data_IF_108967441655
#
_entry.id   IF_108967441655
#
_cell.length_a   1.000
_cell.length_b   1.000
_cell.length_c   1.000
_cell.angle_alpha   90.00
_cell.angle_beta   90.00
_cell.angle_gamma   90.00
#
_symmetry.space_group_name_H-M   'P 1'
#
loop_
_entity.id
_entity.type
_entity.pdbx_description
1 polymer ?
#
# COMPACT_ATOMS: atom_id res chain seq x y z
N UNK A 1 30.58 -7.20 8.78
CA UNK A 1 29.32 -7.34 9.70
C UNK A 1 29.00 -6.51 11.14
N UNK A 2 28.07 -5.89 11.12
CA UNK A 2 27.81 -4.65 12.67
C UNK A 2 27.46 -5.54 13.76
N UNK A 3 27.90 -5.40 14.98
CA UNK A 3 27.44 -5.64 16.18
C UNK A 3 26.10 -5.16 16.17
N UNK A 4 24.74 -6.27 17.06
CA UNK A 4 23.82 -5.94 17.19
C UNK A 4 23.36 -6.47 18.51
N UNK A 5 22.41 -5.48 19.58
CA UNK A 5 22.35 -5.56 20.96
C UNK A 5 20.77 -5.24 20.71
N UNK A 6 19.64 -5.80 21.69
CA UNK A 6 18.50 -5.38 21.77
C UNK A 6 18.46 -5.66 23.28
N UNK A 7 17.41 -4.56 23.65
CA UNK A 7 17.22 -4.33 25.22
C UNK A 7 15.17 -4.52 25.28
N UNK A 8 14.98 -4.66 26.23
CA UNK A 8 13.17 -5.16 26.20
C UNK A 8 13.11 -3.97 27.40
N UNK A 9 12.36 -3.26 27.73
CA UNK A 9 11.40 -2.64 28.66
C UNK A 9 10.12 -2.55 29.04
N UNK A 10 9.58 -2.54 29.76
CA UNK A 10 7.68 -2.13 30.14
C UNK A 10 7.46 -0.81 30.42
N UNK A 11 5.90 -0.64 29.38
CA UNK A 11 5.78 0.26 29.74
C UNK A 11 4.04 -0.28 29.60
N UNK A 12 3.19 0.37 31.13
CA UNK A 12 1.83 0.15 30.79
C UNK A 12 1.60 -1.89 30.26
N UNK A 13 2.69 -2.68 31.00
CA UNK A 13 2.45 -4.25 30.57
C UNK A 13 2.33 -4.50 28.93
N UNK A 14 2.86 -3.68 28.36
CA UNK A 14 3.37 -3.63 26.82
C UNK A 14 4.93 -3.88 26.34
N UNK A 15 5.38 -4.37 26.00
CA UNK A 15 6.75 -4.96 25.47
C UNK A 15 7.24 -3.97 24.52
N UNK A 16 8.36 -3.08 25.09
CA UNK A 16 8.84 -2.52 23.87
C UNK A 16 10.65 -3.09 24.32
N UNK A 17 10.67 -2.60 23.04
CA UNK A 17 12.63 -3.21 22.53
C UNK A 17 13.08 -1.83 22.34
N UNK A 18 14.28 -1.72 22.31
CA UNK A 18 15.44 -1.04 21.68
C UNK A 18 16.87 -1.97 20.82
N UNK A 19 16.84 -1.83 19.53
CA UNK A 19 17.58 -2.74 18.89
C UNK A 19 18.70 -1.97 18.64
N UNK A 20 19.83 -1.83 18.75
CA UNK A 20 21.39 -1.55 19.04
C UNK A 20 22.46 -1.59 17.20
N UNK A 21 22.32 -1.13 16.53
CA UNK A 21 22.71 -1.18 15.10
C UNK A 21 24.29 -0.87 15.20
N UNK A 22 25.22 -1.45 15.32
CA UNK A 22 26.88 -0.36 15.47
C UNK A 22 27.10 -0.93 14.05
N UNK A 23 27.56 0.12 12.81
CA UNK A 23 27.83 0.33 11.41
C UNK A 23 29.05 1.06 11.32
N UNK A 24 30.12 0.11 10.74
CA UNK A 24 30.95 1.01 10.90
C UNK A 24 32.10 1.61 12.17
N UNK A 25 30.87 1.86 13.71
CA UNK A 25 31.35 2.39 14.94
C UNK A 25 31.69 1.19 15.48
N UNK A 26 32.69 0.40 15.34
CA UNK A 26 33.49 -0.80 16.61
C UNK A 26 34.55 0.07 16.61
N UNK A 27 34.94 -0.97 17.70
CA UNK A 27 35.93 -1.29 18.57
C UNK A 27 37.35 -1.04 18.11
N UNK A 28 37.24 -1.50 16.39
CA UNK A 28 38.47 -1.04 15.66
C UNK A 28 38.77 0.60 15.31
N UNK A 29 37.39 1.57 14.93
CA UNK A 29 37.58 2.27 14.21
C UNK A 29 36.95 3.57 15.74
N UNK A 30 36.17 3.11 16.57
CA UNK A 30 36.85 4.36 17.78
C UNK A 30 37.63 4.85 17.65
N UNK A 31 37.78 6.01 17.52
CA UNK A 31 38.81 6.63 17.30
C UNK A 31 39.80 7.32 18.27
N UNK A 32 41.02 7.09 18.25
CA UNK A 32 42.03 6.60 19.21
C UNK A 32 42.01 7.76 19.93
N UNK A 33 41.27 9.40 19.62
CA UNK A 33 41.01 10.26 20.30
C UNK A 33 40.16 10.02 21.45
N UNK A 34 38.93 8.82 21.40
CA UNK A 34 38.04 8.81 22.57
C UNK A 34 38.88 7.52 23.37
N UNK A 35 39.34 6.50 23.20
CA UNK A 35 39.96 5.19 23.72
C UNK A 35 40.29 5.73 25.29
N UNK A 36 40.81 7.44 25.48
CA UNK A 36 41.17 7.84 26.34
C UNK A 36 40.59 8.72 26.99
N UNK A 37 39.36 8.88 26.49
CA UNK A 37 37.90 8.90 27.19
C UNK A 37 37.22 8.18 28.09
N UNK A 38 37.05 7.21 27.23
CA UNK A 38 35.92 5.98 27.52
C UNK A 38 36.53 4.78 26.86
N UNK A 39 36.15 3.44 27.31
CA UNK A 39 36.36 2.29 26.63
C UNK A 39 34.66 2.36 25.53
N UNK A 40 35.27 1.06 24.50
CA UNK A 40 33.74 0.71 23.65
C UNK A 40 32.79 -0.08 24.44
N UNK A 41 33.51 -0.54 25.53
CA UNK A 41 31.82 -1.20 26.12
C UNK A 41 31.55 -0.56 27.50
N UNK A 42 32.10 0.43 27.76
CA UNK A 42 31.40 1.35 28.63
C UNK A 42 31.09 2.47 27.88
N UNK A 43 31.06 2.50 26.37
CA UNK A 43 29.88 3.04 25.62
C UNK A 43 28.81 3.04 25.56
N UNK A 44 29.08 1.53 25.17
CA UNK A 44 28.06 0.82 25.04
C UNK A 44 26.76 0.86 26.00
N UNK A 45 27.48 0.46 27.47
CA UNK A 45 26.60 0.63 28.68
C UNK A 45 25.97 1.58 29.02
N UNK A 46 26.90 2.62 28.75
CA UNK A 46 26.50 4.07 28.89
C UNK A 46 24.91 4.32 28.40
N UNK A 47 24.59 4.64 26.77
CA UNK A 47 24.02 4.77 25.57
C UNK A 47 22.79 3.56 26.25
N UNK A 48 23.10 2.60 26.19
CA UNK A 48 22.28 1.30 26.17
C UNK A 48 21.19 1.97 27.64
N UNK A 49 21.70 2.34 28.25
CA UNK A 49 21.07 2.74 29.99
C UNK A 49 20.22 4.11 29.40
N UNK A 50 20.85 5.00 29.06
CA UNK A 50 20.16 6.17 28.91
C UNK A 50 19.26 6.18 27.79
N UNK A 51 19.18 5.52 26.84
CA UNK A 51 18.38 5.39 25.58
C UNK A 51 17.16 4.93 26.66
N UNK A 52 17.54 3.69 27.14
CA UNK A 52 16.47 2.88 27.94
C UNK A 52 15.56 4.45 28.62
N UNK A 53 16.38 4.78 29.56
CA UNK A 53 15.40 5.21 30.34
C UNK A 53 14.68 5.97 29.78
N UNK A 54 14.99 7.23 29.27
CA UNK A 54 14.70 8.05 28.43
C UNK A 54 13.47 7.53 27.33
N UNK A 55 13.22 6.24 26.88
CA UNK A 55 12.35 5.87 26.25
C UNK A 55 11.39 5.68 27.09
N UNK A 56 11.52 4.86 28.17
CA UNK A 56 10.78 4.67 29.38
C UNK A 56 9.98 5.76 29.67
N UNK A 57 10.73 6.86 30.10
CA UNK A 57 9.93 7.77 30.69
C UNK A 57 9.45 8.37 29.83
N UNK A 58 9.65 8.91 28.45
CA UNK A 58 9.27 9.32 27.60
C UNK A 58 7.51 8.83 26.80
N UNK A 59 7.27 7.44 26.80
CA UNK A 59 6.15 6.79 26.52
C UNK A 59 5.61 6.92 28.02
N UNK A 60 6.25 6.64 29.24
CA UNK A 60 4.91 7.02 29.74
C UNK A 60 4.54 8.24 30.07
N UNK A 61 5.04 9.30 29.76
CA UNK A 61 4.38 10.88 29.90
C UNK A 61 3.43 10.91 28.90
N UNK A 62 4.08 10.46 27.31
CA UNK A 62 3.28 10.68 25.86
C UNK A 62 2.91 9.49 25.63
N UNK A 63 1.89 8.88 26.15
CA UNK A 63 0.74 7.63 25.73
C UNK A 63 0.41 7.67 24.34
N UNK A 64 -0.15 8.77 23.63
CA UNK A 64 -0.72 9.12 22.26
C UNK A 64 0.71 8.58 21.44
N UNK A 65 1.68 8.48 21.90
CA UNK A 65 2.97 8.23 20.83
C UNK A 65 3.52 6.97 20.52
N UNK A 66 2.45 6.16 21.75
CA UNK A 66 2.28 4.62 21.57
C UNK A 66 1.46 4.18 20.22
N UNK A 67 1.38 4.19 18.92
CA UNK A 67 1.40 3.49 17.76
C UNK A 67 0.87 1.86 17.78
N UNK A 68 1.22 1.04 18.92
CA UNK A 68 1.17 -0.12 18.40
C UNK A 68 1.60 -1.24 19.91
N UNK A 69 1.02 -2.66 19.68
CA UNK A 69 0.93 -3.01 21.01
C UNK A 69 2.74 -3.80 21.56
N UNK A 70 3.56 -3.42 19.92
CA UNK A 70 4.69 -4.20 19.71
C UNK A 70 5.43 -3.10 19.28
N UNK A 71 6.28 -2.56 19.88
CA UNK A 71 7.29 -1.61 19.34
C UNK A 71 8.91 -1.84 19.59
N UNK A 72 9.05 -1.46 18.56
CA UNK A 72 10.64 -1.64 18.48
C UNK A 72 11.56 -0.19 17.80
N UNK A 73 12.69 0.23 18.91
CA UNK A 73 13.50 1.38 18.17
C UNK A 73 14.65 0.56 17.75
N UNK A 74 14.86 0.62 16.25
CA UNK A 74 16.11 0.73 15.60
C UNK A 74 16.85 1.57 15.69
N UNK A 75 18.24 1.44 16.32
CA UNK A 75 19.14 2.56 16.58
C UNK A 75 20.61 2.00 15.90
N UNK A 76 20.57 3.18 14.94
CA UNK A 76 21.77 2.90 13.94
C UNK A 76 22.79 3.90 14.45
N UNK A 77 23.88 3.61 14.78
CA UNK A 77 25.14 4.10 15.28
C UNK A 77 26.36 4.10 14.36
N UNK A 78 26.12 5.36 13.53
CA UNK A 78 27.63 5.62 12.47
C UNK A 78 28.66 6.22 12.49
N UNK A 79 29.59 6.19 11.76
CA UNK A 79 30.72 7.07 11.99
C UNK A 79 31.17 8.46 11.18
N UNK A 80 29.90 8.89 10.58
CA UNK A 80 29.54 9.39 9.32
C UNK A 80 29.38 10.60 9.73
N UNK A 81 30.49 11.49 9.03
CA UNK A 81 30.60 13.07 8.96
C UNK A 81 29.32 14.05 8.31
N UNK A 82 28.78 12.96 7.36
CA UNK A 82 27.70 13.19 6.62
C UNK A 82 26.68 14.71 6.70
N UNK A 83 26.50 14.80 8.46
CA UNK A 83 25.65 15.86 8.83
C UNK A 83 25.93 17.21 8.76
N UNK A 84 25.41 18.05 8.10
CA UNK A 84 25.47 19.51 7.46
C UNK A 84 25.08 20.22 9.19
N UNK A 85 23.84 19.55 9.95
CA UNK A 85 23.27 20.45 10.79
C UNK A 85 22.72 19.33 12.08
N UNK A 86 22.34 17.86 11.97
CA UNK A 86 21.73 16.92 12.47
C UNK A 86 22.70 16.06 13.18
N UNK A 87 22.19 15.61 14.53
CA UNK A 87 22.91 14.50 15.31
C UNK A 87 22.21 13.02 15.24
N UNK A 88 21.22 13.12 14.74
CA UNK A 88 20.30 12.08 14.70
C UNK A 88 19.23 12.48 12.86
N UNK A 89 19.08 11.27 12.73
CA UNK A 89 17.88 11.01 11.41
C UNK A 89 16.77 10.27 11.74
N UNK A 90 15.63 10.53 11.45
CA UNK A 90 14.27 9.61 11.11
C UNK A 90 14.17 9.28 10.11
N UNK A 91 14.14 7.56 9.57
CA UNK A 91 14.19 7.19 8.37
C UNK A 91 12.59 6.59 8.01
N UNK A 92 11.99 7.60 7.39
CA UNK A 92 10.57 7.62 7.15
C UNK A 92 10.62 6.04 6.13
N UNK A 93 10.90 5.75 5.33
CA UNK A 93 11.04 4.82 4.33
C UNK A 93 11.09 3.34 4.64
N UNK A 94 11.58 3.34 6.01
CA UNK A 94 12.13 1.85 6.93
C UNK A 94 11.09 1.87 7.96
N UNK A 95 10.15 2.94 8.67
CA UNK A 95 9.64 3.03 10.00
C UNK A 95 8.31 2.77 9.45
N UNK A 96 7.57 1.36 10.30
CA UNK A 96 6.33 1.48 10.40
C UNK A 96 5.26 1.65 11.76
N UNK A 97 4.02 1.35 11.92
CA UNK A 97 3.39 0.86 13.11
C UNK A 97 4.04 0.79 14.27
N UNK A 98 5.31 -0.06 14.19
CA UNK A 98 5.78 -1.20 15.21
C UNK A 98 7.20 -1.08 15.53
N UNK A 99 7.88 -0.15 14.26
CA UNK A 99 9.30 -0.57 14.41
C UNK A 99 9.67 1.54 13.77
N UNK A 100 10.59 1.84 14.70
CA UNK A 100 11.01 3.70 14.63
C UNK A 100 12.55 3.12 14.21
N UNK A 101 13.05 3.85 12.91
CA UNK A 101 14.02 3.60 12.53
C UNK A 101 15.12 4.93 12.63
N UNK A 102 15.79 4.89 13.55
CA UNK A 102 16.82 6.25 14.23
C UNK A 102 18.61 5.81 13.36
N UNK A 103 18.52 7.07 12.91
CA UNK A 103 20.72 6.66 12.82
C UNK A 103 20.96 8.23 13.22
N UNK A 104 21.79 7.66 14.07
CA UNK A 104 22.75 8.45 15.49
C UNK A 104 24.45 8.83 15.10
N UNK A 105 24.95 9.77 14.83
CA UNK A 105 26.21 10.45 14.59
C UNK A 105 26.77 9.32 16.17
N UNK A 106 27.49 8.28 15.80
CA UNK A 106 28.61 7.74 17.27
C UNK A 106 29.38 8.84 17.98
N UNK A 107 29.95 9.66 17.27
CA UNK A 107 31.03 10.65 17.60
C UNK A 107 30.23 11.62 18.41
N UNK A 108 29.13 11.85 18.53
CA UNK A 108 28.50 12.93 18.91
C UNK A 108 27.78 12.39 20.10
N UNK A 109 27.30 10.87 20.22
CA UNK A 109 26.77 10.41 21.71
C UNK A 109 28.11 10.25 22.10
N UNK A 110 29.43 10.19 21.96
CA UNK A 110 30.50 9.94 22.83
C UNK A 110 30.86 11.21 23.57
N UNK A 111 30.76 12.63 22.57
CA UNK A 111 31.34 13.27 23.19
C UNK A 111 30.72 14.48 24.24
N UNK A 112 29.15 14.33 23.63
CA UNK A 112 27.63 14.58 24.36
C UNK A 112 27.07 13.77 25.27
N UNK A 113 27.07 12.22 25.39
CA UNK A 113 26.35 11.77 25.92
C UNK A 113 27.15 10.79 27.23
N UNK A 114 27.96 9.83 26.25
CA UNK A 114 28.51 8.72 27.18
C UNK A 114 29.89 9.92 28.11
N UNK A 115 30.53 10.59 27.14
CA UNK A 115 31.46 10.61 28.51
C UNK A 115 30.99 11.98 29.40
N UNK A 116 29.90 12.89 29.58
CA UNK A 116 29.67 13.39 30.58
C UNK A 116 28.94 12.40 31.29
N UNK A 117 27.54 11.87 31.14
CA UNK A 117 27.33 10.84 31.89
C UNK A 117 28.56 9.96 32.89
N UNK A 118 29.45 9.27 32.00
CA UNK A 118 30.70 8.25 32.75
C UNK A 118 30.98 9.71 34.08
N UNK A 119 31.26 10.91 33.33
CA UNK A 119 32.51 11.78 34.54
C UNK A 119 31.51 12.04 35.59
N UNK A 120 29.96 12.20 35.85
CA UNK A 120 29.20 12.54 36.61
C UNK A 120 28.52 14.01 36.59
N UNK A 121 28.57 14.28 35.15
CA UNK A 121 27.37 15.53 34.81
C UNK A 121 26.59 15.44 34.03
N UNK A 122 25.10 15.46 35.40
CA UNK A 122 24.05 14.90 35.18
C UNK A 122 23.02 15.21 34.02
N UNK A 123 23.43 16.52 33.06
CA UNK A 123 22.30 16.96 32.45
C UNK A 123 21.80 16.62 31.02
N UNK A 124 22.54 15.13 30.59
CA UNK A 124 22.01 14.95 28.86
C UNK A 124 20.77 14.41 28.58
N UNK A 125 20.28 13.39 29.99
CA UNK A 125 18.58 12.49 29.83
C UNK A 125 17.85 13.50 29.50
N UNK A 126 17.47 14.50 29.52
CA UNK A 126 16.41 15.46 29.53
C UNK A 126 16.72 16.21 28.10
N UNK A 127 17.91 15.63 27.15
CA UNK A 127 18.09 16.12 26.07
C UNK A 127 18.35 14.81 25.13
N UNK A 128 18.46 13.79 25.21
CA UNK A 128 18.20 12.55 24.65
C UNK A 128 16.69 12.54 24.79
N UNK A 129 16.01 12.68 25.67
CA UNK A 129 14.41 12.81 25.94
C UNK A 129 13.90 13.07 24.84
N UNK A 130 14.39 14.37 25.06
CA UNK A 130 13.71 16.11 24.01
C UNK A 130 13.82 14.92 22.80
N UNK A 131 15.30 14.80 21.92
CA UNK A 131 15.41 14.55 20.98
C UNK A 131 14.52 12.95 20.66
N UNK A 132 14.36 12.42 21.21
CA UNK A 132 13.27 10.86 21.04
C UNK A 132 12.21 11.76 20.53
N UNK A 133 11.75 12.38 21.84
CA UNK A 133 10.02 13.24 21.31
C UNK A 133 10.22 13.55 20.24
N UNK A 134 10.99 14.34 19.82
CA UNK A 134 10.90 15.20 18.20
C UNK A 134 10.63 14.15 17.35
N UNK A 135 11.82 13.01 17.20
CA UNK A 135 11.55 11.75 16.21
C UNK A 135 10.36 11.22 16.60
N UNK A 136 9.86 10.76 17.33
CA UNK A 136 8.88 9.96 18.14
C UNK A 136 7.27 10.56 17.54
N UNK A 137 7.68 12.37 17.53
CA UNK A 137 6.27 13.01 17.38
C UNK A 137 6.19 13.00 15.61
N UNK A 138 7.53 13.42 15.13
CA UNK A 138 7.13 12.92 13.80
C UNK A 138 6.76 11.70 13.04
N UNK A 139 7.48 10.95 13.86
CA UNK A 139 6.83 9.10 13.49
C UNK A 139 5.23 9.04 13.49
N UNK A 140 4.74 9.83 14.87
CA UNK A 140 3.47 9.70 15.07
C UNK A 140 2.64 10.27 14.53
N UNK A 141 3.00 11.63 13.87
CA UNK A 141 2.50 12.55 12.74
C UNK A 141 2.21 11.66 11.63
N UNK A 142 3.61 11.52 11.16
CA UNK A 142 3.33 10.76 9.69
C UNK A 142 2.43 9.63 9.59
N UNK A 143 2.41 8.47 11.04
CA UNK A 143 1.59 7.69 11.14
C UNK A 143 -0.22 7.94 10.85
N UNK A 144 -0.29 9.01 12.21
CA UNK A 144 -1.95 9.47 12.05
C UNK A 144 -2.47 10.73 11.70
N UNK A 145 -1.48 11.59 10.81
CA UNK A 145 -2.01 12.37 9.39
C UNK A 145 -1.76 12.24 8.57
N UNK A 146 -0.45 11.81 8.14
CA UNK A 146 0.23 11.79 6.98
C UNK A 146 -0.16 9.88 6.54
N UNK A 147 -0.37 9.09 6.64
CA UNK A 147 -0.81 7.77 6.59
C UNK A 147 -2.59 7.54 7.13
N UNK A 148 -2.98 8.19 7.56
CA UNK A 148 -4.25 8.12 8.02
C UNK A 148 -5.09 7.12 6.90
N UNK A 149 -4.69 7.58 5.94
CA UNK A 149 -5.71 6.61 4.34
C UNK A 149 -5.23 5.27 4.64
N UNK A 150 -4.15 5.33 4.61
CA UNK A 150 -3.67 3.84 4.43
C UNK A 150 -3.91 3.05 5.71
N UNK A 151 -3.61 3.39 6.91
CA UNK A 151 -4.40 2.67 8.10
C UNK A 151 -5.54 3.07 7.73
N UNK A 152 -6.64 3.68 7.84
CA UNK A 152 -7.90 3.22 7.37
C UNK A 152 -8.38 2.23 6.32
N UNK A 153 -7.46 2.12 5.24
CA UNK A 153 -7.12 1.37 4.30
C UNK A 153 -7.17 -0.15 4.61
N UNK A 154 -5.85 -0.32 6.05
CA UNK A 154 -5.56 -1.41 5.99
C UNK A 154 -6.83 -2.46 7.04
N UNK A 155 -7.52 -1.30 7.77
CA UNK A 155 -8.70 -1.44 8.47
C UNK A 155 -9.66 -2.35 7.79
N UNK A 156 -10.31 -1.39 6.48
CA UNK A 156 -11.36 -1.88 5.64
C UNK A 156 -10.71 -3.23 4.90
N UNK A 157 -9.21 -3.43 4.37
CA UNK A 157 -8.79 -4.57 4.00
C UNK A 157 -8.50 -5.76 5.00
N UNK A 158 -8.94 -5.14 6.43
CA UNK A 158 -8.23 -6.75 6.91
C UNK A 158 -7.13 -7.23 7.14
N UNK A 159 -6.35 -6.52 6.56
CA UNK A 159 -4.51 -6.81 6.50
C UNK A 159 -4.14 -6.21 7.92
N UNK A 160 -3.07 -7.36 8.05
CA UNK A 160 -2.10 -6.99 9.38
C UNK A 160 -1.45 -5.81 8.94
N UNK A 161 -1.89 -4.32 9.85
CA UNK A 161 -1.33 -3.20 9.36
C UNK A 161 0.54 -3.37 9.75
N UNK A 162 1.18 -4.39 10.33
CA UNK A 162 2.84 -5.14 10.36
C UNK A 162 3.76 -4.48 9.60
N UNK A 163 3.23 -4.27 8.10
CA UNK A 163 3.52 -4.10 6.78
C UNK A 163 3.37 -3.38 5.94
N UNK A 164 3.26 -1.86 6.27
CA UNK A 164 3.50 -0.88 5.38
C UNK A 164 4.82 -0.22 4.88
N UNK A 165 5.62 -1.36 4.24
CA UNK A 165 6.47 -0.81 3.75
C UNK A 165 6.26 -1.02 2.08
N UNK A 166 5.20 -1.81 1.49
CA UNK A 166 5.23 -1.80 -0.14
C UNK A 166 3.64 -0.77 -0.27
N UNK A 167 4.14 0.28 -0.86
CA UNK A 167 2.57 1.45 -0.69
C UNK A 167 2.43 1.47 -2.42
N UNK A 168 3.19 0.35 -3.31
CA UNK A 168 3.18 0.23 -4.50
C UNK A 168 1.51 -1.14 -4.37
N UNK A 169 1.73 -1.94 -3.96
CA UNK A 169 0.86 -3.47 -3.07
C UNK A 169 -0.55 -2.80 -2.67
N UNK A 170 -0.40 -1.70 -1.58
CA UNK A 170 -1.46 -1.04 -1.15
C UNK A 170 -2.72 -0.21 -2.05
N UNK A 171 -1.58 0.59 -3.02
CA UNK A 171 -2.56 1.18 -3.99
C UNK A 171 -2.75 0.10 -5.11
N UNK A 172 -2.23 -0.70 -5.69
CA UNK A 172 -2.77 -2.26 -6.06
C UNK A 172 -4.19 -2.76 -5.45
N UNK A 173 -3.87 -2.96 -4.40
CA UNK A 173 -5.46 -3.72 -3.57
C UNK A 173 -6.08 -2.75 -3.86
N UNK A 174 -6.11 -1.25 -3.30
CA UNK A 174 -7.31 -0.35 -3.33
C UNK A 174 -7.31 0.14 -4.75
N UNK A 175 -7.33 -0.43 -5.92
CA UNK A 175 -7.22 -0.01 -6.91
C UNK A 175 -8.48 -0.80 -7.38
N UNK A 176 -8.10 -1.91 -6.60
CA UNK A 176 -9.23 -3.53 -7.49
C UNK A 176 -10.15 -3.53 -6.52
N UNK A 177 -10.04 -2.64 -5.26
CA UNK A 177 -11.09 -2.50 -4.35
C UNK A 177 -12.13 -1.40 -4.88
N UNK A 178 -11.58 -0.63 -5.23
CA UNK A 178 -12.36 0.46 -5.73
C UNK A 178 -12.72 0.38 -7.44
N UNK A 179 -12.27 -0.35 -8.11
CA UNK A 179 -13.25 -0.94 -9.03
C UNK A 179 -14.38 -1.97 -8.87
N UNK A 180 -15.02 -2.30 -8.04
CA UNK A 180 -16.11 -3.05 -7.81
C UNK A 180 -17.08 -1.63 -7.32
N UNK A 181 -16.76 -1.21 -6.05
CA UNK A 181 -17.52 0.11 -5.30
C UNK A 181 -17.54 1.47 -6.27
N UNK A 182 -16.75 1.73 -7.08
CA UNK A 182 -16.97 3.03 -7.65
C UNK A 182 -17.33 2.79 -9.64
N UNK A 183 -16.90 1.38 -9.42
CA UNK A 183 -17.42 1.11 -10.96
C UNK A 183 -18.82 0.53 -10.94
N UNK A 184 -19.58 0.27 -9.50
CA UNK A 184 -21.51 -0.38 -9.68
C UNK A 184 -21.55 1.61 -9.31
N UNK A 185 -21.10 2.58 -8.30
CA UNK A 185 -21.48 3.51 -8.36
C UNK A 185 -21.72 4.05 -10.10
N UNK A 186 -20.48 4.18 -10.17
CA UNK A 186 -20.86 4.78 -12.17
C UNK A 186 -21.54 3.82 -13.27
N UNK A 187 -21.42 2.59 -12.73
CA UNK A 187 -22.75 1.92 -13.59
C UNK A 187 -23.97 2.30 -13.42
N UNK A 188 -24.18 2.56 -12.09
CA UNK A 188 -25.72 3.08 -11.65
C UNK A 188 -25.38 4.57 -12.08
N UNK A 189 -25.03 5.25 -12.48
CA UNK A 189 -25.18 7.00 -13.37
C UNK A 189 -25.36 6.52 -14.70
N UNK A 190 -24.69 5.81 -15.60
CA UNK A 190 -24.77 5.34 -16.90
C UNK A 190 -25.95 4.48 -17.28
N UNK A 191 -26.31 3.96 -15.93
CA UNK A 191 -27.93 3.03 -16.52
C UNK A 191 -28.98 3.98 -15.78
N UNK A 192 -28.80 5.52 -15.39
CA UNK A 192 -29.82 5.92 -14.97
C UNK A 192 -29.95 7.50 -16.26
N UNK A 193 -28.45 7.79 -16.90
CA UNK A 193 -28.08 8.87 -18.17
C UNK A 193 -28.53 8.15 -19.41
N UNK A 194 -29.06 6.84 -19.65
CA UNK A 194 -29.52 6.06 -20.89
C UNK A 194 -30.33 7.10 -21.93
N UNK A 195 -31.71 7.63 -21.47
CA UNK A 195 -32.44 8.48 -22.23
C UNK A 195 -31.93 9.06 -22.91
N UNK A 196 -30.08 9.67 -22.81
CA UNK A 196 -29.62 10.77 -23.56
C UNK A 196 -28.90 10.24 -24.47
N UNK A 197 -28.87 9.29 -24.31
CA UNK A 197 -27.52 8.53 -25.65
C UNK A 197 -26.56 8.17 -25.02
N UNK A 198 -25.92 7.88 -23.59
CA UNK A 198 -24.78 7.19 -23.08
C UNK A 198 -25.18 5.51 -22.64
N UNK A 199 -24.70 5.16 -23.92
CA UNK A 199 -24.13 3.64 -23.33
C UNK A 199 -22.98 3.09 -22.91
N UNK A 200 -23.13 1.95 -22.31
CA UNK A 200 -21.78 1.87 -22.11
C UNK A 200 -20.59 1.60 -22.96
N UNK A 201 -20.36 2.06 -23.09
CA UNK A 201 -18.76 1.80 -24.13
C UNK A 201 -17.76 1.00 -23.59
N UNK A 202 -17.64 -0.06 -24.21
CA UNK A 202 -16.30 -1.16 -24.33
C UNK A 202 -15.58 -0.61 -25.10
N UNK A 203 -14.23 0.21 -24.85
CA UNK A 203 -13.02 1.08 -25.19
C UNK A 203 -12.01 -0.24 -25.21
N UNK A 204 -11.76 -0.28 -25.97
CA UNK A 204 -9.98 -1.13 -26.09
C UNK A 204 -8.92 -0.64 -25.54
N UNK A 205 -8.84 0.64 -26.19
CA UNK A 205 -7.42 1.36 -25.67
C UNK A 205 -7.64 1.73 -24.24
N UNK A 206 -8.67 2.07 -24.02
CA UNK A 206 -9.05 2.20 -22.40
C UNK A 206 -8.78 1.46 -21.33
N UNK A 207 -9.07 0.10 -21.99
CA UNK A 207 -9.02 -1.06 -21.35
C UNK A 207 -7.28 -1.40 -21.11
N UNK A 208 -6.94 -1.21 -22.41
CA UNK A 208 -5.01 -1.07 -22.69
C UNK A 208 -4.33 -0.38 -22.04
N UNK A 209 -4.81 1.08 -21.86
CA UNK A 209 -3.92 2.48 -21.10
C UNK A 209 -4.15 1.91 -19.59
N UNK A 210 -5.52 1.42 -19.35
CA UNK A 210 -5.07 0.94 -17.56
C UNK A 210 -4.48 -0.09 -17.57
N UNK A 211 -4.04 -1.42 -17.80
CA UNK A 211 -3.41 -2.23 -17.66
C UNK A 211 -1.83 -1.78 -18.04
N UNK A 212 -1.52 -0.86 -18.19
CA UNK A 212 -0.40 -0.44 -18.65
C UNK A 212 0.04 0.64 -17.31
N UNK A 213 -0.96 1.23 -16.77
CA UNK A 213 -0.99 2.19 -15.57
C UNK A 213 -1.07 1.65 -14.33
N UNK A 214 -1.27 0.11 -14.24
CA UNK A 214 -1.45 -1.05 -12.85
C UNK A 214 -0.04 -1.27 -13.22
N UNK A 215 -0.13 -1.79 -14.23
CA UNK A 215 1.77 -2.64 -14.33
C UNK A 215 3.07 -1.45 -14.01
N UNK A 216 2.33 0.06 -14.20
CA UNK A 216 3.27 1.00 -13.64
C UNK A 216 3.16 1.64 -12.16
N UNK A 217 1.69 1.26 -11.56
CA UNK A 217 1.73 1.35 -10.53
C UNK A 217 2.38 0.02 -9.38
N UNK A 218 2.45 -0.88 -9.92
CA UNK A 218 3.02 -2.09 -9.48
C UNK A 218 4.72 -2.09 -9.34
N UNK A 219 5.36 -1.66 -10.36
CA UNK A 219 6.74 -1.18 -10.23
C UNK A 219 7.14 -0.04 -9.67
N UNK A 220 6.46 0.55 -9.38
CA UNK A 220 6.48 2.02 -8.70
C UNK A 220 7.48 2.02 -7.13
N UNK A 221 8.35 2.53 -6.80
CA UNK A 221 9.38 2.19 -6.06
C UNK A 221 9.13 3.12 -4.31
N UNK A 222 8.42 4.07 -4.72
CA UNK A 222 8.35 5.04 -3.36
C UNK A 222 7.06 5.49 -3.38
N UNK A 223 6.46 6.03 -2.15
CA UNK A 223 5.67 6.23 -1.70
C UNK A 223 4.82 7.40 -2.56
N UNK A 224 5.60 8.43 -2.62
CA UNK A 224 5.26 9.77 -3.16
C UNK A 224 4.44 9.32 -5.16
N UNK A 225 5.63 8.58 -5.61
CA UNK A 225 5.18 8.20 -6.93
C UNK A 225 3.69 7.23 -7.36
N UNK A 226 4.12 5.95 -6.43
CA UNK A 226 3.01 5.24 -6.10
C UNK A 226 1.43 5.84 -5.95
N UNK A 227 1.73 6.86 -5.23
CA UNK A 227 0.54 7.26 -4.54
C UNK A 227 -0.28 8.69 -6.23
N UNK A 228 0.96 9.08 -6.66
CA UNK A 228 1.01 10.04 -7.70
C UNK A 228 0.18 8.85 -9.09
N UNK A 229 0.88 8.06 -8.95
CA UNK A 229 0.00 6.94 -9.97
C UNK A 229 -1.17 6.45 -9.66
N UNK A 230 -1.64 5.96 -8.62
CA UNK A 230 -2.97 5.85 -8.30
C UNK A 230 -4.02 6.96 -8.32
N UNK A 231 -3.38 7.85 -8.01
CA UNK A 231 -3.85 9.11 -8.05
C UNK A 231 -4.56 9.47 -9.59
N UNK A 232 -3.92 8.76 -10.33
CA UNK A 232 -4.22 9.07 -12.05
C UNK A 232 -5.69 8.25 -12.22
N UNK A 233 -5.25 6.49 -11.99
CA UNK A 233 -5.98 5.71 -11.81
C UNK A 233 -7.16 6.55 -11.08
N UNK A 234 -7.27 7.05 -9.87
CA UNK A 234 -8.71 7.36 -9.18
C UNK A 234 -9.60 8.50 -10.19
N UNK A 235 -9.14 9.31 -10.93
CA UNK A 235 -9.69 10.59 -11.58
C UNK A 235 -10.77 10.13 -11.83
N UNK A 236 -11.68 10.60 -11.22
CA UNK A 236 -12.94 11.34 -11.18
C UNK A 236 -13.32 11.86 -11.90
N UNK A 237 -13.29 12.71 -13.51
CA UNK A 237 -13.42 12.87 -14.50
C UNK A 237 -15.01 12.67 -14.75
N UNK A 238 -15.68 14.21 -14.87
CA UNK A 238 -17.06 14.22 -15.42
C UNK A 238 -17.56 12.58 -16.37
N UNK A 239 -19.17 12.27 -16.30
CA UNK A 239 -20.21 10.97 -16.56
C UNK A 239 -19.23 11.04 -18.10
N UNK A 240 -18.55 11.75 -18.95
CA UNK A 240 -18.47 11.96 -20.34
C UNK A 240 -16.56 11.02 -20.62
N UNK A 241 -15.91 10.82 -19.25
CA UNK A 241 -14.78 10.88 -19.27
C UNK A 241 -14.80 9.32 -19.42
N UNK A 242 -14.05 8.65 -20.03
CA UNK A 242 -13.88 7.18 -20.58
C UNK A 242 -12.48 6.88 -20.06
N UNK A 243 -12.25 6.79 -18.39
CA UNK A 243 -10.67 6.22 -17.89
C UNK A 243 -10.99 6.37 -16.64
N UNK A 244 -9.87 5.36 -16.04
CA UNK A 244 -9.56 5.24 -15.02
C UNK A 244 -10.46 4.31 -13.87
N UNK A 245 -10.44 3.85 -12.58
CA UNK A 245 -11.40 2.76 -12.02
C UNK A 245 -12.65 2.95 -12.17
N UNK A 246 -13.20 4.28 -11.95
CA UNK A 246 -15.12 4.01 -12.28
C UNK A 246 -15.12 3.54 -13.60
N UNK A 247 -14.20 4.41 -14.24
CA UNK A 247 -15.05 3.91 -15.67
C UNK A 247 -15.03 2.28 -16.48
N UNK A 248 -14.36 2.03 -16.15
CA UNK A 248 -13.65 0.32 -16.02
C UNK A 248 -14.32 -0.28 -15.40
N UNK A 249 -14.07 -0.59 -13.86
CA UNK A 249 -15.28 -1.25 -13.31
C UNK A 249 -16.37 -1.13 -13.33
N UNK A 250 -17.05 -0.27 -14.05
CA UNK A 250 -18.39 0.09 -14.86
C UNK A 250 -18.42 -1.62 -15.78
N UNK A 251 -17.57 -1.20 -16.69
CA UNK A 251 -17.40 -2.26 -17.77
C UNK A 251 -17.49 -3.90 -17.03
N UNK A 252 -17.10 -4.17 -15.99
CA UNK A 252 -16.74 -5.17 -15.52
C UNK A 252 -18.00 -6.07 -14.74
N UNK A 253 -18.71 -4.43 -14.04
CA UNK A 253 -20.55 -4.77 -13.73
C UNK A 253 -21.21 -5.38 -14.87
N UNK A 254 -21.19 -4.29 -16.18
CA UNK A 254 -21.31 -4.72 -17.18
C UNK A 254 -21.73 -6.26 -17.63
N UNK A 255 -20.52 -6.43 -17.92
CA UNK A 255 -20.33 -8.01 -18.39
C UNK A 255 -20.40 -8.89 -17.20
N UNK A 256 -20.59 -8.88 -16.00
CA UNK A 256 -21.27 -9.32 -14.88
C UNK A 256 -22.92 -9.98 -15.19
N UNK A 257 -23.48 -8.66 -15.59
CA UNK A 257 -24.74 -8.50 -15.84
C UNK A 257 -25.11 -9.40 -17.20
N UNK A 258 -24.23 -8.86 -17.82
CA UNK A 258 -24.77 -10.09 -19.31
C UNK A 258 -24.45 -11.39 -19.22
N UNK A 259 -23.66 -11.72 -18.37
CA UNK A 259 -23.59 -12.84 -17.52
C UNK A 259 -24.86 -13.66 -16.93
N UNK A 260 -25.44 -13.26 -16.32
CA UNK A 260 -26.60 -13.03 -14.91
C UNK A 260 -28.01 -13.34 -16.09
N UNK A 261 -27.50 -12.55 -16.72
CA UNK A 261 -28.96 -12.66 -17.95
C UNK A 261 -28.44 -13.07 -19.54
N UNK A 262 -27.92 -14.14 -19.45
CA UNK A 262 -27.51 -14.44 -20.99
C UNK A 262 -28.73 -15.14 -21.87
N UNK A 263 -29.60 -15.57 -20.99
CA UNK A 263 -31.09 -16.48 -21.50
C UNK A 263 -31.82 -15.38 -21.43
N UNK A 264 -31.99 -13.85 -20.86
CA UNK A 264 -33.15 -13.25 -21.30
C UNK A 264 -32.96 -13.08 -22.62
N UNK A 265 -34.25 -12.98 -22.72
CA UNK A 265 -34.44 -12.77 -24.58
C UNK A 265 -34.28 -10.86 -24.86
N UNK A 266 -34.63 -10.33 -24.04
CA UNK A 266 -34.65 -8.67 -23.69
C UNK A 266 -33.49 -8.07 -23.87
N UNK A 267 -31.60 -9.38 -23.30
CA UNK A 267 -30.97 -8.48 -23.68
C UNK A 267 -30.01 -8.77 -24.94
N UNK A 268 -30.68 -9.82 -26.08
CA UNK A 268 -30.31 -10.02 -26.68
C UNK A 268 -29.46 -9.29 -28.26
N UNK A 269 -29.55 -8.53 -27.78
CA UNK A 269 -29.28 -7.11 -28.63
C UNK A 269 -28.29 -5.71 -28.38
N UNK A 270 -26.51 -6.46 -28.43
CA UNK A 270 -25.81 -5.16 -28.51
C UNK A 270 -25.74 -4.45 -28.99
N UNK A 271 -25.53 -2.93 -29.13
CA UNK A 271 -25.63 -2.31 -30.35
C UNK A 271 -24.40 -2.18 -30.84
N UNK A 272 -23.72 -1.70 -32.44
CA UNK A 272 -23.10 -1.45 -33.26
C UNK A 272 -22.88 -0.05 -33.49
N UNK A 273 -21.88 0.32 -32.60
CA UNK A 273 -21.90 1.92 -33.62
C UNK A 273 -20.14 1.67 -33.87
N UNK A 274 -19.95 1.63 -35.38
CA UNK A 274 -18.48 1.17 -35.73
C UNK A 274 -18.70 1.27 -37.43
N UNK A 275 -17.80 0.49 -38.35
CA UNK A 275 -18.09 0.41 -39.49
C UNK A 275 -19.32 -0.92 -39.87
N UNK A 276 -19.89 -1.55 -38.56
CA UNK A 276 -20.76 -2.24 -39.03
C UNK A 276 -21.74 -1.72 -38.07
N UNK A 277 -22.82 -1.57 -38.92
CA UNK A 277 -23.89 -0.78 -37.90
C UNK A 277 -25.11 -1.93 -37.90
N UNK A 278 -25.40 -2.38 -36.63
CA UNK A 278 -25.88 -4.07 -36.69
C UNK A 278 -26.19 -4.33 -34.76
N UNK A 279 -27.10 -4.77 -34.36
CA UNK A 279 -27.39 -5.63 -33.18
C UNK A 279 -26.33 -7.05 -33.43
N UNK A 280 -25.80 -7.26 -32.35
CA UNK A 280 -25.27 -8.36 -31.70
C UNK A 280 -25.39 -9.14 -30.41
N UNK A 281 -25.91 -10.08 -30.48
CA UNK A 281 -25.94 -10.96 -29.31
C UNK A 281 -25.27 -10.94 -28.58
N UNK A 282 -25.38 -11.20 -26.63
CA UNK A 282 -24.68 -10.75 -25.62
C UNK A 282 -23.52 -12.08 -25.58
N UNK A 283 -23.90 -13.30 -26.33
CA UNK A 283 -22.76 -14.23 -26.56
C UNK A 283 -21.80 -13.61 -27.60
N UNK A 284 -21.88 -12.68 -28.63
CA UNK A 284 -21.34 -12.53 -29.87
C UNK A 284 -20.06 -11.35 -28.91
N UNK A 285 -19.80 -10.70 -27.78
CA UNK A 285 -19.32 -9.76 -27.42
C UNK A 285 -17.87 -9.85 -27.46
N UNK A 286 -17.34 -11.03 -26.55
CA UNK A 286 -15.76 -11.61 -26.94
C UNK A 286 -15.22 -11.65 -28.36
N UNK A 287 -16.24 -11.91 -29.68
CA UNK A 287 -15.77 -11.90 -31.12
C UNK A 287 -15.63 -10.34 -31.13
N UNK A 288 -16.84 -9.48 -30.92
CA UNK A 288 -16.51 -8.27 -31.35
C UNK A 288 -15.77 -7.48 -30.80
N UNK A 289 -14.95 -7.78 -29.23
CA UNK A 289 -13.97 -6.60 -28.08
C UNK A 289 -12.76 -7.60 -29.08
N UNK A 290 -12.84 -9.04 -30.24
CA UNK A 290 -11.81 -9.37 -30.84
C UNK A 290 -11.72 -8.61 -32.50
N UNK A 291 -12.91 -7.83 -32.38
CA UNK A 291 -12.43 -7.17 -34.29
C UNK A 291 -12.84 -5.35 -34.18
N UNK A 292 -13.54 -5.27 -33.16
CA UNK A 292 -14.08 -3.77 -33.14
C UNK A 292 -12.79 -3.11 -31.91
N UNK A 293 -12.57 -1.72 -32.04
CA UNK A 293 -12.24 -0.57 -31.51
C UNK A 293 -12.61 -0.37 -30.22
N UNK A 294 -13.94 -0.67 -30.23
CA UNK A 294 -15.01 -0.21 -29.63
C UNK A 294 -16.49 -1.23 -29.55
N UNK A 295 -17.43 -1.55 -28.59
CA UNK A 295 -19.02 -2.03 -28.15
C UNK A 295 -19.30 -0.87 -27.51
N UNK A 296 -20.67 -0.89 -28.12
CA UNK A 296 -21.43 0.13 -27.54
C UNK A 296 -22.79 -0.40 -26.83
N UNK A 297 -22.60 -0.62 -25.71
CA UNK A 297 -23.53 -1.66 -24.95
C UNK A 297 -24.75 -1.16 -24.24
N UNK A 298 -26.19 -1.23 -24.38
CA UNK A 298 -27.12 -0.63 -24.02
C UNK A 298 -27.67 -0.95 -22.63
N UNK A 299 -28.65 -0.05 -21.79
CA UNK A 299 -28.76 -0.48 -20.44
C UNK A 299 -29.41 -1.67 -20.33
N UNK A 300 -29.01 -2.39 -19.43
CA UNK A 300 -30.21 -3.73 -19.04
C UNK A 300 -31.41 -3.06 -18.56
N UNK A 301 -32.25 -4.01 -18.75
CA UNK A 301 -33.80 -3.48 -18.19
C UNK A 301 -33.57 -3.57 -16.83
N UNK A 302 -34.69 -2.71 -16.32
CA UNK A 302 -34.47 -2.41 -14.82
C UNK A 302 -34.54 -3.51 -13.53
N UNK A 303 -34.85 -4.45 -14.06
CA UNK A 303 -35.39 -5.65 -12.86
C UNK A 303 -34.03 -6.70 -13.01
N UNK A 304 -33.54 -6.35 -14.65
CA UNK A 304 -32.31 -6.89 -14.69
C UNK A 304 -31.25 -6.45 -13.52
N UNK A 305 -31.19 -5.01 -13.94
CA UNK A 305 -29.94 -3.98 -13.51
C UNK A 305 -30.23 -3.99 -12.26
N UNK A 306 -31.64 -3.93 -11.37
CA UNK A 306 -31.88 -4.55 -9.85
C UNK A 306 -30.93 -5.32 -9.53
N UNK A 307 -31.08 -6.29 -9.77
CA UNK A 307 -30.58 -8.21 -9.95
C UNK A 307 -28.95 -8.02 -9.69
N UNK A 308 -28.70 -7.21 -10.66
CA UNK A 308 -26.79 -7.10 -11.02
C UNK A 308 -26.68 -6.18 -9.78
N UNK A 309 -27.36 -5.06 -9.39
CA UNK A 309 -26.94 -4.49 -8.64
C UNK A 309 -26.21 -5.11 -6.98
N UNK A 310 -27.75 -5.76 -6.70
CA UNK A 310 -27.69 -6.54 -5.63
C UNK A 310 -26.30 -7.80 -5.00
N UNK A 311 -26.65 -8.61 -6.23
CA UNK A 311 -25.48 -9.16 -6.48
C UNK A 311 -24.19 -8.53 -6.28
N UNK A 312 -24.01 -7.76 -7.07
CA UNK A 312 -22.48 -7.34 -6.70
C UNK A 312 -22.53 -6.88 -5.44
N UNK A 313 -23.42 -5.37 -4.63
CA UNK A 313 -23.05 -5.29 -3.35
C UNK A 313 -22.53 -6.22 -2.25
N UNK A 314 -23.23 -8.09 -2.64
CA UNK A 314 -23.30 -8.52 -1.89
C UNK A 314 -21.26 -9.61 -2.01
N UNK A 315 -20.76 -8.94 -3.05
CA UNK A 315 -19.66 -9.06 -3.22
C UNK A 315 -18.32 -8.30 -2.21
N UNK A 316 -16.94 -9.18 -1.69
CA UNK A 316 -15.93 -8.38 -1.95
C UNK A 316 -15.33 -8.13 -3.48
N UNK A 317 -14.18 -7.24 -3.34
CA UNK A 317 -13.69 -7.02 -4.29
C UNK A 317 -12.67 -8.61 -4.98
N UNK A 318 -12.57 -9.77 -4.18
CA UNK A 318 -11.78 -10.93 -4.84
C UNK A 318 -12.85 -11.40 -5.66
N UNK A 319 -13.93 -11.75 -5.33
CA UNK A 319 -15.21 -12.31 -5.28
C UNK A 319 -15.57 -11.31 -6.60
N UNK A 320 -15.64 -9.86 -6.60
CA UNK A 320 -15.86 -9.31 -8.11
C UNK A 320 -15.28 -9.88 -9.28
N UNK A 321 -13.90 -9.87 -8.58
CA UNK A 321 -12.81 -10.12 -9.96
C UNK A 321 -13.03 -11.51 -10.48
N UNK A 322 -13.79 -12.54 -9.11
CA UNK A 322 -14.16 -13.88 -9.57
C UNK A 322 -15.16 -13.72 -10.34
N UNK A 323 -16.47 -13.37 -10.58
CA UNK A 323 -17.48 -12.90 -11.55
C UNK A 323 -17.30 -12.87 -12.32
N UNK A 324 -16.20 -11.40 -12.70
CA UNK A 324 -15.69 -11.04 -13.86
C UNK A 324 -15.29 -11.66 -14.36
N UNK A 325 -14.39 -13.23 -14.42
CA UNK A 325 -13.42 -13.44 -15.06
C UNK A 325 -14.42 -14.74 -15.67
N UNK A 326 -15.61 -15.25 -14.73
CA UNK A 326 -16.41 -16.28 -15.06
C UNK A 326 -17.23 -15.76 -15.77
N UNK A 327 -17.55 -14.69 -16.19
CA UNK A 327 -18.40 -13.86 -16.91
C UNK A 327 -17.82 -13.85 -18.37
N UNK A 328 -16.22 -13.38 -18.65
CA UNK A 328 -15.46 -13.14 -19.34
C UNK A 328 -15.42 -14.75 -20.33
N UNK A 329 -15.56 -15.85 -19.36
CA UNK A 329 -15.40 -16.92 -19.94
C UNK A 329 -16.28 -17.59 -20.77
N UNK A 330 -17.60 -17.36 -20.22
CA UNK A 330 -18.93 -17.32 -20.90
C UNK A 330 -19.06 -16.74 -22.17
N UNK A 331 -18.66 -15.58 -22.12
CA UNK A 331 -18.88 -14.88 -23.32
C UNK A 331 -18.19 -14.54 -24.41
N UNK A 332 -16.79 -15.26 -24.17
CA UNK A 332 -15.80 -16.11 -25.24
C UNK A 332 -15.16 -14.77 -25.22
N UNK A 333 -14.85 -14.14 -24.04
CA UNK A 333 -14.18 -12.61 -24.20
C UNK A 333 -12.55 -13.33 -23.91
N UNK A 334 -11.54 -13.13 -24.94
CA UNK A 334 -9.96 -13.46 -24.69
C UNK A 334 -10.01 -12.84 -23.59
N UNK A 335 -9.00 -13.49 -23.05
CA UNK A 335 -8.27 -13.02 -21.52
C UNK A 335 -7.28 -11.46 -22.01
N UNK A 336 -6.67 -11.59 -23.03
CA UNK A 336 -5.89 -9.88 -23.60
C UNK A 336 -7.04 -8.78 -23.65
N UNK A 337 -8.37 -9.18 -23.92
CA UNK A 337 -9.21 -8.24 -24.02
C UNK A 337 -9.87 -7.92 -22.65
N UNK A 338 -9.86 -8.04 -21.58
CA UNK A 338 -10.75 -8.70 -20.26
C UNK A 338 -9.60 -7.69 -19.42
N UNK A 339 -10.18 -6.37 -18.61
CA UNK A 339 -9.82 -5.52 -18.14
C UNK A 339 -9.01 -6.11 -17.18
N UNK A 340 -9.21 -6.47 -15.89
CA UNK A 340 -8.79 -7.68 -14.88
C UNK A 340 -9.08 -8.92 -15.13
N UNK A 341 -8.11 -9.18 -14.89
CA UNK A 341 -7.77 -11.28 -14.79
C UNK A 341 -7.26 -11.23 -13.24
N UNK A 342 -7.59 -12.75 -12.63
CA UNK A 342 -7.14 -12.90 -12.04
C UNK A 342 -5.92 -12.97 -11.40
N UNK A 343 -5.49 -13.97 -13.06
CA UNK A 343 -3.86 -13.76 -13.18
C UNK A 343 -3.05 -12.57 -13.29
N UNK A 344 -3.89 -11.59 -14.05
CA UNK A 344 -2.73 -10.20 -13.53
C UNK A 344 -3.39 -9.80 -12.49
N UNK A 345 -4.33 -9.62 -11.66
CA UNK A 345 -4.04 -9.48 -10.30
C UNK A 345 -3.25 -9.83 -9.44
N UNK A 346 -3.12 -11.39 -9.51
CA UNK A 346 -2.07 -11.83 -9.28
C UNK A 346 -0.39 -11.66 -9.15
N UNK A 347 -0.09 -11.74 -10.68
CA UNK A 347 0.86 -11.03 -11.29
C UNK A 347 1.10 -9.93 -10.85
N UNK A 348 0.51 -8.28 -10.78
CA UNK A 348 0.80 -7.51 -10.30
C UNK A 348 1.23 -7.30 -8.55
N UNK A 349 0.66 -8.26 -8.01
CA UNK A 349 0.58 -8.18 -6.63
C UNK A 349 1.99 -8.96 -6.23
N UNK A 350 2.19 -9.94 -7.19
CA UNK A 350 3.79 -10.25 -7.21
C UNK A 350 4.99 -9.64 -7.08
N UNK A 351 4.43 -8.63 -8.44
CA UNK A 351 5.57 -7.91 -9.07
C UNK A 351 5.73 -6.64 -8.01
N UNK A 352 4.84 -6.13 -6.87
CA UNK A 352 5.05 -5.24 -6.26
C UNK A 352 5.80 -6.07 -4.69
N UNK A 353 5.43 -7.18 -4.56
CA UNK A 353 6.04 -7.93 -3.26
C UNK A 353 7.61 -8.35 -3.94
N UNK A 354 7.93 -8.58 -5.12
CA UNK A 354 9.42 -8.77 -5.05
C UNK A 354 10.04 -7.53 -4.93
N UNK A 355 9.48 -6.73 -5.28
CA UNK A 355 10.35 -5.24 -4.77
C UNK A 355 10.47 -5.02 -3.48
N UNK A 356 9.69 -5.75 -2.73
CA UNK A 356 9.71 -6.18 -0.85
C UNK A 356 10.69 -6.94 -0.55
N UNK A 357 11.09 -8.33 -1.30
CA UNK A 357 11.71 -9.10 -1.42
C UNK A 357 13.18 -8.94 -1.24
N UNK A 358 13.33 -7.91 -2.43
CA UNK A 358 14.71 -7.65 -2.62
C UNK A 358 15.34 -6.36 -1.41
N UNK A 359 14.27 -6.08 -0.81
CA UNK A 359 14.56 -4.52 0.46
C UNK A 359 14.92 -5.49 2.02
N UNK A 360 14.27 -6.61 1.99
CA UNK A 360 13.73 -7.60 3.07
C UNK A 360 13.82 -9.03 2.55
N UNK A 361 14.71 -9.65 3.19
CA UNK A 361 14.81 -11.14 3.45
C UNK A 361 13.79 -12.31 4.23
N UNK A 362 12.83 -11.63 3.96
CA UNK A 362 11.65 -12.80 4.88
C UNK A 362 10.39 -13.65 3.80
N UNK A 363 10.10 -14.89 3.73
CA UNK A 363 10.03 -15.25 2.30
C UNK A 363 8.72 -16.16 3.15
N UNK A 364 7.65 -15.40 3.75
CA UNK A 364 7.15 -16.27 4.34
C UNK A 364 4.90 -15.83 4.19
N UNK A 365 5.31 -14.61 3.72
CA UNK A 365 3.97 -13.99 3.42
C UNK A 365 2.75 -14.22 2.46
N UNK A 366 2.98 -14.87 1.01
CA UNK A 366 2.33 -15.41 0.00
C UNK A 366 1.01 -15.94 -0.28
N UNK A 367 1.00 -16.29 1.23
CA UNK A 367 0.00 -17.44 1.19
C UNK A 367 -1.39 -16.53 1.77
N UNK A 368 -1.50 -15.10 1.74
CA UNK A 368 -3.24 -14.85 1.94
C UNK A 368 -3.61 -13.88 1.30
N UNK A 369 -3.22 -13.78 -0.14
CA UNK A 369 -3.20 -12.81 -0.61
C UNK A 369 -3.52 -13.09 -2.30
N UNK A 370 -2.83 -14.01 -2.58
CA UNK A 370 -2.72 -15.06 -4.19
C UNK A 370 -4.25 -15.51 -4.28
N UNK A 371 -4.96 -15.37 -5.45
CA UNK A 371 -6.22 -15.72 -5.69
C UNK A 371 -5.32 -17.14 -6.22
N UNK A 372 -5.52 -18.31 -5.43
CA UNK A 372 -5.93 -19.55 -5.58
C UNK A 372 -6.99 -19.80 -6.95
N UNK A 373 -6.48 -20.19 -8.21
CA UNK A 373 -6.87 -20.70 -9.21
C UNK A 373 -7.94 -21.71 -8.94
N UNK A 374 -8.97 -21.27 -8.68
CA UNK A 374 -9.93 -22.81 -8.50
C UNK A 374 -10.43 -23.29 -10.38
N UNK A 375 -10.32 -24.10 -9.87
CA UNK A 375 -10.94 -25.23 -11.40
C UNK A 375 -12.19 -24.68 -11.51
#
# INVERSE_FOLDING_TARGET
MGSVERMEFDVYGTKFSITFIYSNFQEGKYSRKYRSLLTFEQFLKSIKLIFSQAARELLHENPKLITSSKYEFQIKITDTKRFDESFVYYYEDISNAHVIYLEFNGHWLVEKVAVPWTKGNRTIEPAIKRILFAQMWHHWHSLTVKNKFELDLAKKLHAPLEEISDFSHLFLLMSFANMQMEGLAEFKKRQAATHDGYSIKIDRKAIDDFKDELNTLARTKTKALAEKEYRKLEKKRDIWMRTGIPYIGSIMCYTIGLDLMMNDPRIDKLYLMGKQHGMAKAKELGKLMGTESAVFCPPLPDDAYEQVCSHILGMNYTEFVKAYNLAGKKLDIDSKHMVVTGDLFNTLTEQAHEMLYKLHRRQEYLRGFTFQAGD
#
